data_IF_927079312939
#
_entry.id   IF_927079312939
#
_cell.length_a   1.000
_cell.length_b   1.000
_cell.length_c   1.000
_cell.angle_alpha   90.00
_cell.angle_beta   90.00
_cell.angle_gamma   90.00
#
_symmetry.space_group_name_H-M   'P 1'
#
loop_
_entity.id
_entity.type
_entity.pdbx_description
1 polymer ?
#
# COMPACT_ATOMS: atom_id res chain seq x y z
N UNK A 1 12.83 -22.06 0.71
CA UNK A 1 11.04 -22.79 1.18
C UNK A 1 10.11 -21.30 1.62
N UNK A 2 8.68 -21.39 2.18
CA UNK A 2 7.87 -20.87 2.58
C UNK A 2 8.46 -20.15 3.65
N UNK A 3 9.63 -20.28 4.51
CA UNK A 3 10.36 -19.53 5.64
C UNK A 3 11.40 -18.61 5.28
N UNK A 4 12.54 -18.85 3.85
CA UNK A 4 12.98 -18.20 3.47
C UNK A 4 12.79 -16.95 3.60
N UNK A 5 13.16 -16.40 4.45
CA UNK A 5 12.79 -15.26 4.67
C UNK A 5 13.27 -14.13 3.88
N UNK A 6 12.74 -12.66 3.71
CA UNK A 6 13.60 -11.84 2.92
C UNK A 6 14.68 -11.66 3.56
N UNK A 7 15.43 -11.73 4.13
CA UNK A 7 16.75 -11.73 4.99
C UNK A 7 17.30 -12.76 4.06
N UNK A 8 17.05 -13.86 3.81
CA UNK A 8 18.22 -14.81 2.60
C UNK A 8 17.92 -14.81 1.55
N UNK A 9 16.85 -14.29 1.11
CA UNK A 9 16.23 -13.53 -0.20
C UNK A 9 17.78 -12.58 -0.60
N UNK A 10 17.63 -11.36 0.17
CA UNK A 10 18.23 -10.57 -0.12
C UNK A 10 20.14 -10.79 0.71
N UNK A 11 20.40 -11.09 0.94
CA UNK A 11 21.71 -11.94 1.40
C UNK A 11 21.97 -12.90 0.55
N UNK A 12 21.14 -13.56 -0.48
CA UNK A 12 21.65 -14.35 -1.64
C UNK A 12 21.77 -13.67 -2.76
N UNK A 13 21.06 -12.52 -2.93
CA UNK A 13 21.26 -11.70 -4.06
C UNK A 13 22.39 -10.47 -4.10
N UNK A 14 22.72 -10.28 -2.45
CA UNK A 14 23.74 -9.33 -2.04
C UNK A 14 24.99 -10.20 -2.22
N UNK A 15 25.29 -10.97 -2.15
CA UNK A 15 26.43 -12.31 -1.95
C UNK A 15 26.39 -13.13 -3.64
N UNK A 16 25.95 -13.11 -4.56
CA UNK A 16 25.89 -14.26 -5.62
C UNK A 16 25.26 -13.24 -7.00
N UNK A 17 24.55 -12.14 -6.49
CA UNK A 17 24.14 -11.85 -7.80
C UNK A 17 25.05 -10.27 -8.11
N UNK A 18 25.49 -9.69 -7.15
CA UNK A 18 25.93 -8.31 -7.01
C UNK A 18 27.39 -8.07 -7.34
N UNK A 19 27.81 -7.84 -7.98
CA UNK A 19 29.31 -7.47 -7.89
C UNK A 19 30.09 -6.62 -7.43
N UNK A 20 31.12 -6.86 -6.87
CA UNK A 20 31.23 -5.32 -6.10
C UNK A 20 31.23 -4.09 -6.56
N UNK A 21 31.62 -4.03 -8.35
CA UNK A 21 31.24 -3.12 -8.88
C UNK A 21 29.95 -2.67 -9.19
N UNK A 22 28.90 -3.58 -9.34
CA UNK A 22 27.60 -3.19 -9.06
C UNK A 22 27.19 -2.55 -7.92
N UNK A 23 27.67 -2.99 -6.63
CA UNK A 23 27.64 -2.56 -5.20
C UNK A 23 27.66 -1.37 -5.10
N UNK A 24 29.38 -1.12 -5.65
CA UNK A 24 29.74 0.26 -5.49
C UNK A 24 28.89 1.30 -6.08
N UNK A 25 28.30 0.81 -7.49
CA UNK A 25 27.46 2.17 -8.05
C UNK A 25 26.43 2.48 -7.58
N UNK A 26 25.92 1.54 -6.13
CA UNK A 26 24.98 2.03 -5.85
C UNK A 26 24.45 3.12 -5.53
N UNK A 27 23.78 4.62 -6.24
CA UNK A 27 23.72 5.65 -5.20
C UNK A 27 22.32 5.61 -4.13
N UNK A 28 21.86 5.19 -4.05
CA UNK A 28 20.38 5.18 -3.06
C UNK A 28 19.47 3.69 -3.20
N UNK A 29 19.02 4.00 -2.40
CA UNK A 29 17.94 1.93 -2.19
C UNK A 29 16.67 2.66 -1.79
N UNK A 30 15.41 2.25 -2.76
CA UNK A 30 14.11 2.78 -2.68
C UNK A 30 13.04 1.76 -2.09
N UNK A 31 12.15 1.78 -0.68
CA UNK A 31 12.00 1.18 -0.08
C UNK A 31 10.12 1.69 -0.37
N UNK A 32 9.31 0.68 -1.21
CA UNK A 32 8.04 0.57 -1.30
C UNK A 32 6.92 0.43 0.26
N UNK A 33 6.66 1.38 1.02
CA UNK A 33 5.73 0.67 2.06
C UNK A 33 4.01 1.18 1.93
N UNK A 34 3.46 0.14 2.36
CA UNK A 34 1.75 0.17 1.75
C UNK A 34 1.00 1.13 2.47
N UNK A 35 1.47 1.29 3.73
CA UNK A 35 0.67 2.29 4.68
C UNK A 35 1.85 3.17 5.50
N UNK A 36 1.49 4.60 5.01
CA UNK A 36 2.23 5.58 5.62
C UNK A 36 1.49 6.67 6.81
N UNK A 37 -0.04 6.06 7.24
CA UNK A 37 -0.83 6.81 7.73
C UNK A 37 -1.09 8.15 7.37
N UNK A 38 -1.35 9.16 8.17
CA UNK A 38 -1.53 10.87 7.55
C UNK A 38 -0.58 11.42 7.63
N UNK A 39 0.73 10.53 8.45
CA UNK A 39 1.82 11.25 8.82
C UNK A 39 2.62 11.76 7.07
N UNK A 40 2.72 10.59 6.56
CA UNK A 40 3.55 10.57 5.50
C UNK A 40 2.98 10.91 4.24
N UNK A 41 3.27 12.04 3.46
CA UNK A 41 2.00 12.61 2.42
C UNK A 41 3.22 12.78 1.50
N UNK A 42 4.55 12.32 1.29
CA UNK A 42 5.10 12.32 0.09
C UNK A 42 6.36 11.13 0.69
N UNK A 43 7.40 10.92 -0.57
CA UNK A 43 8.45 10.09 -0.44
C UNK A 43 9.62 10.63 0.99
N UNK A 44 10.52 10.02 1.89
CA UNK A 44 11.17 10.65 2.71
C UNK A 44 12.36 9.38 3.35
N UNK A 45 14.00 10.16 3.45
CA UNK A 45 14.56 9.80 3.70
C UNK A 45 14.28 9.14 4.83
N UNK A 46 14.97 7.18 5.13
CA UNK A 46 14.82 7.02 6.33
C UNK A 46 15.35 7.39 7.44
N UNK A 47 14.71 7.52 8.58
CA UNK A 47 15.44 7.92 9.68
C UNK A 47 14.19 7.01 10.71
N UNK A 48 15.16 6.66 11.78
CA UNK A 48 14.86 6.21 13.36
C UNK A 48 13.06 6.37 13.75
N UNK A 49 13.25 7.58 13.02
CA UNK A 49 11.53 8.19 13.28
C UNK A 49 10.61 8.04 12.32
N UNK A 50 11.45 7.75 11.17
CA UNK A 50 10.81 7.08 10.12
C UNK A 50 9.77 6.04 10.46
N UNK A 51 11.12 5.47 10.33
CA UNK A 51 11.41 3.16 10.64
C UNK A 51 9.92 2.97 12.11
N UNK A 52 9.93 3.78 13.01
CA UNK A 52 8.92 3.91 14.08
C UNK A 52 7.70 4.11 13.27
N UNK A 53 7.44 5.72 12.37
CA UNK A 53 6.07 6.06 12.22
C UNK A 53 5.63 4.61 11.25
N UNK A 54 6.39 3.88 10.58
CA UNK A 54 5.97 2.97 9.82
C UNK A 54 5.46 1.85 10.41
N UNK A 55 6.25 1.36 11.55
CA UNK A 55 5.60 0.79 12.97
C UNK A 55 4.78 1.14 13.43
N UNK A 56 4.26 1.88 13.86
CA UNK A 56 2.88 2.95 14.44
C UNK A 56 1.52 2.00 13.40
N UNK A 57 2.11 2.79 11.82
CA UNK A 57 1.09 2.53 10.83
C UNK A 57 0.88 1.17 10.39
N UNK A 58 1.88 -0.21 11.15
CA UNK A 58 1.45 -1.67 11.07
C UNK A 58 0.07 -2.26 11.47
N UNK A 59 -0.78 -1.15 12.71
CA UNK A 59 -1.82 -1.54 12.41
C UNK A 59 -3.10 -1.34 11.70
N UNK A 60 -2.42 -0.98 10.48
CA UNK A 60 -3.19 -0.51 8.94
C UNK A 60 -2.91 -1.78 7.85
N UNK A 61 -1.83 -1.80 8.50
CA UNK A 61 -1.08 -3.16 6.82
C UNK A 61 -0.72 -4.19 8.01
N UNK A 62 -0.95 -5.01 8.80
CA UNK A 62 -0.02 -6.35 9.44
C UNK A 62 0.56 -6.83 9.13
N UNK A 63 -0.10 -7.51 7.65
CA UNK A 63 0.55 -8.14 6.65
C UNK A 63 1.73 -7.78 5.95
N UNK A 64 1.67 -6.69 5.71
CA UNK A 64 3.00 -5.80 4.63
C UNK A 64 3.99 -5.33 5.63
N UNK A 65 3.39 -4.11 6.13
CA UNK A 65 4.47 -3.07 6.82
C UNK A 65 5.82 -3.67 7.94
N UNK A 66 5.66 -4.67 8.78
CA UNK A 66 6.55 -5.47 9.20
C UNK A 66 7.37 -6.04 8.12
N UNK A 67 6.88 -7.01 7.53
CA UNK A 67 7.70 -7.22 6.02
C UNK A 67 8.67 -6.30 5.49
N UNK A 68 7.99 -5.05 5.58
CA UNK A 68 8.68 -4.01 4.74
C UNK A 68 9.86 -3.65 5.60
N UNK A 69 9.23 -3.32 7.11
CA UNK A 69 10.71 -2.94 8.31
C UNK A 69 12.31 -3.95 8.01
N UNK A 70 11.69 -5.13 7.98
CA UNK A 70 12.59 -6.37 8.21
C UNK A 70 14.03 -5.77 6.31
N UNK A 71 12.97 -5.70 5.49
CA UNK A 71 13.69 -5.15 3.73
C UNK A 71 14.50 -3.86 4.60
N UNK A 72 14.23 -2.74 5.08
CA UNK A 72 14.60 -1.91 5.07
C UNK A 72 16.03 -2.12 6.35
N UNK A 73 15.67 -3.06 7.24
CA UNK A 73 17.02 -3.09 8.01
C UNK A 73 18.22 -4.30 6.99
N UNK A 74 17.95 -5.17 6.44
CA UNK A 74 18.66 -6.00 6.04
C UNK A 74 19.60 -4.91 4.63
N UNK A 75 18.67 -3.67 4.31
CA UNK A 75 19.51 -2.80 3.01
C UNK A 75 20.51 -2.50 4.10
N UNK A 76 20.19 -1.68 5.27
CA UNK A 76 20.92 -1.03 5.75
C UNK A 76 22.48 -2.27 6.23
N UNK A 77 22.13 -3.49 6.69
CA UNK A 77 23.07 -3.98 6.91
C UNK A 77 24.16 -4.78 5.71
N UNK A 78 23.45 -4.83 4.72
CA UNK A 78 23.74 -5.43 3.46
C UNK A 78 24.68 -4.39 2.53
N UNK A 79 24.49 -2.57 3.02
CA UNK A 79 25.06 -1.51 2.57
C UNK A 79 24.81 -0.57 3.38
N UNK A 80 25.57 -0.54 4.59
CA UNK A 80 26.06 0.10 5.78
C UNK A 80 26.30 2.07 4.93
N UNK A 81 26.94 1.57 4.28
CA UNK A 81 27.34 3.21 3.55
C UNK A 81 26.09 4.13 3.07
N UNK A 82 25.35 3.36 2.89
CA UNK A 82 23.99 4.13 1.72
C UNK A 82 23.01 4.32 3.42
N UNK A 83 23.63 4.04 4.56
CA UNK A 83 21.98 4.36 5.53
C UNK A 83 21.80 5.53 5.43
N UNK A 84 21.86 6.54 5.01
CA UNK A 84 21.44 7.75 4.93
C UNK A 84 21.32 7.98 3.72
N UNK A 85 21.09 7.33 2.46
CA UNK A 85 20.49 7.28 0.92
C UNK A 85 19.26 6.19 1.16
N UNK A 86 19.08 5.95 1.88
CA UNK A 86 17.46 4.76 2.00
C UNK A 86 16.44 5.85 1.89
N UNK A 87 15.67 5.64 1.23
CA UNK A 87 14.22 6.33 0.88
C UNK A 87 12.77 5.73 0.75
N UNK A 88 11.97 5.62 1.63
CA UNK A 88 10.45 4.78 1.70
C UNK A 88 9.60 6.10 0.59
N UNK A 89 8.74 5.32 -0.13
CA UNK A 89 7.58 5.64 -0.90
C UNK A 89 6.78 5.08 -0.12
N UNK A 90 5.29 5.68 -0.03
CA UNK A 90 4.24 5.06 1.03
C UNK A 90 3.03 4.78 -0.29
N UNK A 91 2.41 4.19 -0.45
CA UNK A 91 0.98 3.34 -1.30
C UNK A 91 0.09 4.50 -0.86
N UNK A 92 0.26 4.93 -0.04
CA UNK A 92 -1.17 6.07 0.28
C UNK A 92 -0.75 7.49 0.34
N UNK A 93 0.61 7.66 -0.01
CA UNK A 93 0.75 8.93 0.59
C UNK A 93 -0.08 9.77 -0.92
N UNK A 94 0.10 9.26 -2.13
CA UNK A 94 -0.68 10.03 -3.36
C UNK A 94 -2.25 10.67 -3.42
N UNK A 95 -2.80 9.70 -2.46
CA UNK A 95 -4.35 10.25 -1.71
C UNK A 95 -4.23 10.69 -0.70
N UNK A 96 -3.25 11.36 -0.36
CA UNK A 96 -3.85 12.26 0.68
C UNK A 96 -4.21 14.17 0.85
N UNK A 97 -4.11 13.77 -0.60
CA UNK A 97 -4.74 15.08 -1.21
C UNK A 97 -6.00 14.82 -1.39
N UNK A 98 -7.01 14.00 -1.03
CA UNK A 98 -8.68 13.41 -1.04
C UNK A 98 -8.92 14.25 -0.03
N UNK A 99 -10.53 15.09 -0.44
CA UNK A 99 -11.25 15.99 0.55
C UNK A 99 -11.89 15.40 1.31
N UNK A 100 -11.99 15.77 2.57
CA UNK A 100 -12.76 14.92 3.60
C UNK A 100 -14.10 14.33 3.49
N UNK A 101 -14.80 14.78 2.50
CA UNK A 101 -15.97 13.96 2.04
C UNK A 101 -15.57 12.32 1.25
N UNK A 102 -14.65 12.71 0.32
CA UNK A 102 -14.19 11.30 0.15
C UNK A 102 -13.66 9.97 1.54
N UNK A 103 -12.76 11.27 2.33
CA UNK A 103 -11.79 9.85 3.22
C UNK A 103 -13.06 9.89 4.06
N UNK A 104 -13.91 10.34 4.67
CA UNK A 104 -14.43 9.82 6.04
C UNK A 104 -15.70 8.37 5.47
N UNK A 105 -15.48 7.76 5.97
CA UNK A 105 -16.68 6.41 6.52
C UNK A 105 -17.76 7.04 7.43
N UNK A 106 -19.05 7.04 7.05
CA UNK A 106 -20.32 7.37 7.26
C UNK A 106 -20.24 6.59 9.12
N UNK A 107 -19.08 6.36 9.69
CA UNK A 107 -18.71 6.13 10.98
C UNK A 107 -18.86 6.81 12.17
N UNK A 108 -19.57 6.73 13.21
CA UNK A 108 -18.54 7.36 14.94
C UNK A 108 -17.57 8.58 14.66
N UNK A 109 -17.68 9.90 14.52
CA UNK A 109 -16.48 10.51 13.97
C UNK A 109 -15.28 9.77 14.94
N UNK A 110 -15.22 10.01 16.06
CA UNK A 110 -13.99 9.48 17.21
C UNK A 110 -13.60 8.37 16.49
N UNK A 111 -13.97 7.30 15.77
CA UNK A 111 -13.02 6.37 15.51
C UNK A 111 -12.07 7.37 14.21
N UNK A 112 -12.36 8.44 13.43
CA UNK A 112 -11.41 8.72 12.79
C UNK A 112 -10.68 9.43 13.44
N UNK A 113 -10.99 10.19 14.87
CA UNK A 113 -9.87 11.23 15.14
C UNK A 113 -9.21 10.41 16.62
N UNK A 114 -9.79 9.09 17.20
CA UNK A 114 -9.09 8.78 17.80
C UNK A 114 -8.09 7.92 17.54
N UNK A 115 -8.65 7.13 16.33
CA UNK A 115 -7.76 5.97 15.36
C UNK A 115 -7.67 5.81 14.11
N UNK A 116 -7.64 7.00 13.49
CA UNK A 116 -7.33 7.21 12.29
C UNK A 116 -8.36 6.35 11.24
N UNK A 117 -9.42 5.82 11.50
CA UNK A 117 -10.32 5.28 10.87
C UNK A 117 -10.93 5.79 9.97
N UNK A 118 -10.20 5.93 8.53
CA UNK A 118 -10.35 6.33 6.90
C UNK A 118 -10.55 6.06 5.94
N UNK A 119 -10.27 6.18 4.89
CA UNK A 119 -9.65 5.69 3.99
C UNK A 119 -8.51 6.58 3.50
N UNK A 120 -7.53 5.44 2.91
CA UNK A 120 -6.46 6.29 2.87
C UNK A 120 -6.37 5.57 1.47
N UNK A 121 -6.60 4.56 0.92
CA UNK A 121 -6.22 3.87 -0.60
C UNK A 121 -4.82 3.18 -0.44
N UNK A 122 -4.14 2.64 -2.00
CA UNK A 122 -3.21 1.70 -1.90
C UNK A 122 -2.76 1.87 -3.35
N UNK A 123 -2.07 1.44 -4.01
CA UNK A 123 -1.01 1.92 -5.25
C UNK A 123 -0.75 2.90 -5.67
N UNK A 124 -0.74 4.02 -4.92
CA UNK A 124 -0.81 5.66 -4.92
C UNK A 124 0.65 5.71 -5.79
N UNK A 125 1.79 4.94 -5.47
CA UNK A 125 3.14 5.05 -6.12
C UNK A 125 2.35 4.91 -8.26
N UNK A 126 2.40 4.06 -8.34
CA UNK A 126 1.37 3.37 -9.44
C UNK A 126 0.38 4.42 -10.40
N UNK A 127 -0.35 4.51 -9.29
CA UNK A 127 -1.69 6.22 -9.85
C UNK A 127 -0.90 7.15 -9.75
N UNK A 128 -0.04 8.04 -8.95
CA UNK A 128 0.90 8.81 -9.27
C UNK A 128 1.47 9.08 -10.80
N UNK A 129 2.51 7.71 -10.60
CA UNK A 129 3.32 7.75 -12.01
C UNK A 129 2.35 7.73 -13.42
N UNK A 130 1.61 6.80 -13.47
CA UNK A 130 0.78 6.78 -14.73
C UNK A 130 -0.24 8.31 -14.70
N UNK A 131 -0.82 9.17 -13.65
CA UNK A 131 -1.02 10.40 -13.70
C UNK A 131 -0.16 11.37 -14.34
N UNK A 132 1.36 11.09 -14.27
CA UNK A 132 2.08 12.29 -15.01
C UNK A 132 2.37 11.27 -16.38
N UNK A 133 3.05 10.40 -16.47
CA UNK A 133 2.87 9.92 -17.79
C UNK A 133 1.90 10.09 -18.77
N UNK A 134 0.29 9.74 -18.18
CA UNK A 134 -0.68 10.83 -19.49
C UNK A 134 -0.43 12.45 -19.67
N UNK A 135 0.07 13.00 -18.45
CA UNK A 135 -0.07 14.66 -18.84
C UNK A 135 1.24 14.91 -19.66
N UNK A 136 2.26 14.15 -19.53
CA UNK A 136 3.36 14.09 -20.65
C UNK A 136 2.96 13.27 -22.14
N UNK A 137 2.02 12.68 -22.06
CA UNK A 137 1.57 12.11 -23.28
C UNK A 137 0.47 12.78 -24.06
N UNK A 138 -0.51 13.59 -23.27
CA UNK A 138 -1.22 15.02 -23.94
C UNK A 138 -0.42 16.12 -24.23
N UNK A 139 0.77 16.06 -23.68
CA UNK A 139 1.46 17.36 -23.88
C UNK A 139 0.89 18.44 -22.90
N UNK A 140 0.58 18.73 -21.34
CA UNK A 140 -0.23 19.25 -20.91
C UNK A 140 0.46 19.12 -19.32
N UNK A 141 0.58 20.50 -18.57
CA UNK A 141 1.06 20.29 -16.98
C UNK A 141 -0.08 19.36 -16.25
N UNK A 142 0.78 18.26 -15.30
CA UNK A 142 -0.04 17.46 -14.34
C UNK A 142 -0.76 18.59 -14.20
N UNK A 143 -0.63 19.18 -13.67
CA UNK A 143 -1.95 20.20 -12.83
C UNK A 143 -3.21 21.18 -13.43
N UNK A 144 -2.93 20.36 -14.84
CA UNK A 144 -4.09 20.65 -15.85
C UNK A 144 -4.64 19.44 -16.61
N UNK A 145 -4.55 18.24 -16.14
CA UNK A 145 -5.00 16.84 -16.57
C UNK A 145 -5.92 16.14 -15.28
N UNK A 146 -7.42 15.83 -16.23
CA UNK A 146 -7.65 14.68 -15.40
C UNK A 146 -8.00 13.56 -15.90
N UNK A 147 -8.29 13.13 -14.98
CA UNK A 147 -7.62 11.66 -15.02
C UNK A 147 -8.49 10.56 -14.11
N UNK A 148 -8.99 9.44 -14.79
CA UNK A 148 -8.92 7.97 -14.13
C UNK A 148 -8.16 6.93 -14.10
N UNK A 149 -7.33 6.56 -13.19
CA UNK A 149 -6.91 5.56 -13.36
C UNK A 149 -6.82 4.17 -12.64
N UNK A 150 -7.20 3.31 -13.71
CA UNK A 150 -6.98 1.69 -13.19
C UNK A 150 -5.72 0.92 -13.19
N UNK A 151 -5.58 0.89 -12.03
CA UNK A 151 -4.30 -0.32 -11.55
C UNK A 151 -4.93 -1.61 -11.73
N UNK A 152 -4.64 -2.29 -12.24
CA UNK A 152 -5.32 -4.21 -12.54
C UNK A 152 -4.23 -4.85 -12.37
N UNK A 153 -4.31 -5.39 -11.25
CA UNK A 153 -3.26 -6.71 -11.07
C UNK A 153 -3.95 -8.05 -10.34
N UNK A 154 -3.62 -8.94 -9.41
CA UNK A 154 -4.06 -9.40 -8.59
C UNK A 154 -4.82 -8.49 -7.32
N UNK A 155 -4.19 -7.72 -6.81
CA UNK A 155 -5.50 -6.50 -6.24
C UNK A 155 -5.27 -5.45 -7.58
N UNK A 156 -6.35 -4.33 -7.10
CA UNK A 156 -7.22 -4.31 -8.28
C UNK A 156 -7.79 -2.75 -7.72
N UNK A 157 -7.35 -0.84 -8.33
CA UNK A 157 -7.95 -0.13 -7.66
C UNK A 157 -8.25 0.69 -9.00
N UNK A 158 -8.89 1.80 -8.41
CA UNK A 158 -8.97 3.04 -9.20
C UNK A 158 -9.09 4.34 -8.71
N UNK A 159 -8.59 5.07 -9.17
CA UNK A 159 -8.85 6.56 -8.61
C UNK A 159 -8.80 7.72 -9.84
N UNK A 160 -9.43 8.81 -9.00
CA UNK A 160 -9.88 10.16 -10.13
C UNK A 160 -8.76 11.00 -9.28
N UNK A 161 -8.50 11.65 -10.43
CA UNK A 161 -7.02 12.50 -10.41
C UNK A 161 -7.92 13.76 -10.78
N UNK A 162 -7.68 14.93 -10.40
CA UNK A 162 -8.36 16.56 -10.82
C UNK A 162 -7.30 17.50 -10.64
N UNK A 163 -7.16 17.89 -11.60
CA UNK A 163 -5.68 19.16 -11.99
C UNK A 163 -4.21 18.26 -10.72
N UNK A 164 -3.75 17.03 -11.18
CA UNK A 164 -2.72 16.05 -10.88
C UNK A 164 -2.85 15.63 -9.12
N UNK A 165 -3.98 16.41 -9.03
CA UNK A 165 -4.29 15.55 -7.30
C UNK A 165 -4.90 14.53 -6.94
N UNK A 166 -4.85 13.30 -6.30
CA UNK A 166 -5.97 12.26 -6.20
C UNK A 166 -7.21 13.21 -5.36
N UNK A 167 -8.16 12.86 -5.86
CA UNK A 167 -9.76 13.68 -5.03
C UNK A 167 -10.25 12.11 -4.69
N UNK A 168 -10.21 10.99 -5.37
CA UNK A 168 -10.80 9.85 -4.82
C UNK A 168 -10.11 8.49 -5.06
N UNK A 169 -10.39 7.01 -4.73
CA UNK A 169 -9.66 6.02 -4.80
C UNK A 169 -11.06 5.00 -4.42
N UNK A 170 -11.04 3.64 -4.70
CA UNK A 170 -11.63 2.75 -4.43
C UNK A 170 -11.37 1.94 -3.55
N UNK A 171 -10.40 1.94 -3.12
CA UNK A 171 -9.88 0.83 -1.83
C UNK A 171 -9.37 2.05 -0.61
N UNK A 172 -9.69 1.00 0.53
CA UNK A 172 -10.40 2.11 1.82
C UNK A 172 -9.59 2.56 2.48
N UNK A 173 -9.33 1.68 4.03
CA UNK A 173 -8.34 1.72 5.22
C UNK A 173 -7.45 1.11 4.92
N UNK A 174 -8.13 -0.09 4.39
CA UNK A 174 -7.04 -1.41 3.63
C UNK A 174 -7.21 -1.70 2.34
N UNK A 175 -6.42 -2.46 1.74
CA UNK A 175 -6.57 -2.46 0.41
C UNK A 175 -7.58 -4.23 -0.20
N UNK A 176 -8.27 -4.02 0.99
CA UNK A 176 -9.62 -5.02 0.66
C UNK A 176 -11.10 -4.52 0.01
N UNK A 177 -11.36 -3.04 0.03
CA UNK A 177 -12.43 -2.39 0.22
C UNK A 177 -11.97 -2.29 -1.71
N UNK A 178 -13.32 -1.76 -1.98
CA UNK A 178 -13.42 -1.41 -3.94
C UNK A 178 -13.61 -2.65 -4.88
N UNK A 179 -12.85 -2.54 -6.07
CA UNK A 179 -12.81 -3.31 -7.05
C UNK A 179 -13.08 -5.01 -6.49
N UNK A 180 -14.04 -5.71 -7.20
CA UNK A 180 -13.61 -7.07 -7.04
C UNK A 180 -12.43 -7.67 -7.71
N UNK A 181 -11.63 -8.13 -7.15
CA UNK A 181 -10.22 -8.22 -7.36
C UNK A 181 -9.75 -10.08 -7.40
N UNK A 182 -8.43 -10.65 -7.69
CA UNK A 182 -8.38 -11.69 -8.26
C UNK A 182 -8.78 -12.77 -6.86
N UNK A 183 -8.35 -12.82 -5.52
CA UNK A 183 -9.09 -13.55 -4.32
C UNK A 183 -9.55 -12.39 -3.50
N UNK A 184 -9.50 -11.18 -3.56
CA UNK A 184 -10.23 -10.31 -2.34
C UNK A 184 -11.77 -10.06 -3.12
N UNK A 185 -12.76 -9.62 -2.03
CA UNK A 185 -13.83 -9.50 -2.34
C UNK A 185 -14.38 -8.42 -3.06
N UNK A 186 -13.61 -7.18 -2.72
CA UNK A 186 -14.16 -5.80 -3.03
C UNK A 186 -15.38 -5.89 -2.27
N UNK A 187 -15.96 -4.40 -2.39
CA UNK A 187 -17.05 -4.01 -1.52
C UNK A 187 -18.55 -5.02 -1.75
N UNK A 188 -18.91 -5.33 -0.27
CA UNK A 188 -19.63 -6.43 0.25
C UNK A 188 -20.65 -5.56 1.28
N UNK A 189 -22.02 -6.26 1.17
CA UNK A 189 -23.01 -5.30 2.46
C UNK A 189 -21.85 -5.85 3.60
N UNK A 190 -21.58 -4.98 4.95
CA UNK A 190 -20.76 -5.27 6.19
C UNK A 190 -21.57 -6.45 7.11
N UNK A 191 -22.51 -6.60 6.79
CA UNK A 191 -23.61 -7.31 7.47
C UNK A 191 -23.03 -9.08 7.55
N UNK A 192 -22.90 -8.88 5.83
CA UNK A 192 -22.40 -10.47 5.99
C UNK A 192 -21.04 -11.02 6.68
N UNK A 193 -20.23 -10.18 7.27
CA UNK A 193 -19.48 -10.57 8.26
C UNK A 193 -19.81 -10.98 9.91
N UNK A 194 -20.83 -10.54 9.97
CA UNK A 194 -21.96 -10.68 10.91
C UNK A 194 -22.74 -11.85 11.02
N UNK A 195 -23.01 -12.18 9.74
CA UNK A 195 -23.54 -13.73 9.46
C UNK A 195 -23.02 -14.52 9.09
N UNK A 196 -21.58 -14.78 8.56
CA UNK A 196 -20.45 -15.90 8.45
C UNK A 196 -20.18 -16.02 10.20
N UNK A 197 -20.28 -14.91 11.14
CA UNK A 197 -19.59 -15.36 12.64
C UNK A 197 -20.94 -16.03 13.05
N UNK A 198 -21.71 -15.33 12.91
CA UNK A 198 -23.17 -15.73 14.11
C UNK A 198 -23.98 -16.99 13.35
N UNK A 199 -24.06 -17.39 12.31
CA UNK A 199 -24.56 -18.01 11.35
C UNK A 199 -24.22 -18.96 10.91
N UNK A 200 -22.85 -18.65 10.66
CA UNK A 200 -22.25 -19.92 10.20
C UNK A 200 -20.84 -20.71 10.85
N UNK A 201 -20.70 -19.40 12.00
CA UNK A 201 -20.12 -20.29 13.38
C UNK A 201 -18.42 -19.86 12.78
N UNK A 202 -18.01 -19.32 12.01
CA UNK A 202 -16.76 -18.77 11.29
C UNK A 202 -16.34 -18.26 12.39
N UNK A 203 -14.79 -18.21 12.36
CA UNK A 203 -14.07 -17.43 13.19
C UNK A 203 -13.85 -16.32 12.42
N UNK A 204 -13.23 -15.33 13.24
CA UNK A 204 -12.58 -14.06 12.66
C UNK A 204 -11.22 -14.25 11.68
N UNK A 205 -11.06 -14.94 11.88
CA UNK A 205 -9.35 -15.26 11.13
C UNK A 205 -9.70 -16.12 9.56
N UNK A 206 -11.30 -17.10 9.32
CA UNK A 206 -11.78 -17.89 8.52
C UNK A 206 -12.26 -17.20 7.68
N UNK A 207 -13.00 -15.63 8.30
CA UNK A 207 -13.78 -15.19 7.67
C UNK A 207 -12.64 -14.02 6.93
N UNK A 208 -11.56 -13.61 7.69
CA UNK A 208 -10.90 -12.78 6.88
C UNK A 208 -9.98 -13.21 5.56
N UNK A 209 -9.95 -14.74 5.73
CA UNK A 209 -9.14 -15.87 5.03
C UNK A 209 -9.92 -15.42 4.06
N UNK A 210 -11.28 -16.28 3.98
CA UNK A 210 -12.30 -16.16 3.02
C UNK A 210 -12.36 -14.72 2.48
N UNK A 211 -12.56 -13.59 3.27
CA UNK A 211 -12.37 -12.15 2.12
C UNK A 211 -11.53 -11.89 1.57
N UNK A 212 -10.19 -12.38 1.98
CA UNK A 212 -9.21 -11.93 0.85
C UNK A 212 -8.24 -13.07 0.35
N UNK A 213 -8.27 -13.92 0.73
CA UNK A 213 -7.60 -14.83 -0.32
C UNK A 213 -8.60 -15.86 -1.10
N UNK A 214 -9.88 -15.82 -0.59
CA UNK A 214 -11.03 -17.35 -1.20
C UNK A 214 -12.03 -16.57 -2.06
N UNK A 215 -11.84 -15.40 -2.42
CA UNK A 215 -13.09 -14.46 -3.12
C UNK A 215 -12.72 -14.13 -4.17
N UNK A 216 -13.19 -12.30 -4.47
CA UNK A 216 -12.89 -12.27 -5.75
C UNK A 216 -13.43 -13.04 -7.15
N UNK A 217 -12.51 -12.82 -8.23
CA UNK A 217 -12.81 -13.80 -9.61
C UNK A 217 -12.15 -15.50 -9.06
N UNK A 218 -11.23 -15.49 -8.23
CA UNK A 218 -11.17 -17.12 -7.52
C UNK A 218 -12.68 -17.61 -6.89
N UNK A 219 -12.88 -16.90 -6.17
CA UNK A 219 -14.31 -17.67 -5.85
C UNK A 219 -15.38 -17.59 -5.81
N UNK A 220 -15.32 -16.67 -7.40
CA UNK A 220 -16.71 -16.74 -8.54
C UNK A 220 -16.78 -17.46 -9.60
N UNK A 221 -15.36 -18.09 -10.00
CA UNK A 221 -15.19 -18.78 -11.18
C UNK A 221 -14.53 -20.49 -10.92
N UNK A 222 -14.65 -20.80 -9.64
CA UNK A 222 -14.67 -22.21 -9.44
C UNK A 222 -15.16 -23.17 -10.16
#
# INVERSE_FOLDING_TARGET
GAGAAHTEALNFIASNIMTDELKNSIAAIGHRIVHGGEKYTQSVIVTDEVVKGIEDAAQFAPLHNPAHLIGIREAFNAFPHLKDKNVVVFDTAFHQTMPEEAFLYALPYSLYKEHGVRRYGAHGTSHYFVSREVAEYVGKPADQVNTIICHLGNGGSVSVVRNGKCIDTSMGLTPLEGLVMGTRCGDIDPAIVFYLYKTLGMSMEQIEETLVKKSGLLGLTE
#
